data_IF_282741455474
#
_entry.id   IF_282741455474
#
_cell.length_a   1.000
_cell.length_b   1.000
_cell.length_c   1.000
_cell.angle_alpha   90.00
_cell.angle_beta   90.00
_cell.angle_gamma   90.00
#
_symmetry.space_group_name_H-M   'P 1'
#
loop_
_entity.id
_entity.type
_entity.pdbx_description
1 polymer ?
#
# COMPACT_ATOMS: atom_id res chain seq x y z
N UNK A 1 13.40 22.82 25.27
CA UNK A 1 13.93 21.80 24.80
C UNK A 1 12.91 21.08 24.07
N UNK A 2 11.70 20.63 24.18
CA UNK A 2 10.32 20.30 23.87
C UNK A 2 9.72 20.86 22.65
N UNK A 3 9.86 22.06 22.43
CA UNK A 3 9.67 22.86 21.63
C UNK A 3 10.04 22.64 20.37
N UNK A 4 11.76 22.72 20.24
CA UNK A 4 12.90 22.68 18.79
C UNK A 4 12.41 21.58 18.68
N UNK A 5 12.66 19.78 19.41
CA UNK A 5 12.28 18.99 18.48
C UNK A 5 11.20 18.73 17.91
N UNK A 6 9.88 19.00 18.57
CA UNK A 6 8.48 19.03 17.87
C UNK A 6 8.79 19.90 16.05
N UNK A 7 9.54 21.06 16.31
CA UNK A 7 9.47 21.98 14.97
C UNK A 7 10.57 21.15 14.13
N UNK A 8 11.69 20.77 14.65
CA UNK A 8 12.35 19.79 13.77
C UNK A 8 11.57 18.60 12.94
N UNK A 9 10.81 18.10 13.68
CA UNK A 9 10.21 16.97 12.80
C UNK A 9 8.69 17.13 12.23
N UNK A 10 8.14 17.96 12.55
CA UNK A 10 7.28 18.59 11.29
C UNK A 10 8.06 19.27 10.42
N UNK A 11 8.65 19.75 10.77
CA UNK A 11 9.65 20.61 9.05
C UNK A 11 10.47 19.49 7.89
N UNK A 12 11.18 18.56 8.91
CA UNK A 12 12.53 17.76 8.08
C UNK A 12 11.00 16.42 7.78
N UNK A 13 9.94 15.98 8.49
CA UNK A 13 9.25 14.96 7.74
C UNK A 13 8.06 15.10 6.96
N UNK A 14 7.52 16.61 6.85
CA UNK A 14 6.34 16.89 5.99
C UNK A 14 5.34 16.16 7.07
N UNK A 15 5.42 16.17 8.03
CA UNK A 15 4.01 15.70 8.71
C UNK A 15 2.98 16.96 9.81
N UNK A 16 1.74 16.35 9.89
CA UNK A 16 1.07 17.07 10.22
C UNK A 16 1.37 17.30 11.89
N UNK A 17 1.11 18.73 12.26
CA UNK A 17 1.51 18.99 13.56
C UNK A 17 0.79 18.28 14.43
N UNK A 18 -0.47 17.60 14.55
CA UNK A 18 -0.99 16.86 15.43
C UNK A 18 -0.40 15.47 15.21
N UNK A 19 -0.12 14.72 13.70
CA UNK A 19 0.47 13.67 13.87
C UNK A 19 2.05 13.80 14.62
N UNK A 20 2.90 15.34 14.38
CA UNK A 20 4.11 14.98 15.02
C UNK A 20 4.02 14.89 16.70
N UNK A 21 3.05 15.58 17.55
CA UNK A 21 2.28 15.54 18.63
C UNK A 21 2.39 14.40 19.11
N UNK A 22 1.09 13.78 17.89
CA UNK A 22 0.68 12.10 18.88
C UNK A 22 1.87 11.19 18.91
N UNK A 23 3.01 10.89 17.78
CA UNK A 23 4.28 10.57 18.13
C UNK A 23 5.35 10.95 18.67
N UNK A 24 5.06 12.15 19.15
CA UNK A 24 6.12 12.37 20.45
C UNK A 24 5.67 12.29 21.95
N UNK A 25 4.16 11.56 22.11
CA UNK A 25 3.97 11.05 23.50
C UNK A 25 4.58 10.42 24.08
N UNK A 26 5.38 9.20 23.23
CA UNK A 26 5.79 8.28 23.94
C UNK A 26 7.19 7.87 23.39
N UNK A 27 8.60 8.03 24.13
CA UNK A 27 9.60 7.82 23.48
C UNK A 27 10.13 6.56 22.45
N UNK A 28 9.01 5.47 22.95
CA UNK A 28 9.57 4.40 22.11
C UNK A 28 8.39 4.73 20.59
N UNK A 29 7.27 5.30 21.11
CA UNK A 29 6.75 5.89 19.72
C UNK A 29 7.67 6.12 18.99
N UNK A 30 7.96 7.17 19.50
CA UNK A 30 8.99 8.66 18.56
C UNK A 30 10.32 7.49 17.48
N UNK A 31 10.97 6.68 19.02
CA UNK A 31 12.00 6.27 17.93
C UNK A 31 11.53 4.85 17.38
N UNK A 32 10.68 4.47 17.24
CA UNK A 32 10.16 3.22 16.11
C UNK A 32 9.53 3.79 14.98
N UNK A 33 8.85 5.27 15.10
CA UNK A 33 8.59 5.89 13.71
C UNK A 33 9.87 6.53 13.03
N UNK A 34 10.85 6.72 13.98
CA UNK A 34 12.02 7.45 13.40
C UNK A 34 13.05 6.32 12.59
N UNK A 35 12.98 5.37 12.94
CA UNK A 35 13.48 3.88 12.72
C UNK A 35 12.70 3.78 11.51
N UNK A 36 11.11 3.66 11.17
CA UNK A 36 10.53 3.29 10.45
C UNK A 36 10.49 4.42 8.89
N UNK A 37 10.14 5.97 8.97
CA UNK A 37 10.47 6.98 8.27
C UNK A 37 11.83 6.91 7.50
N UNK A 38 12.72 6.24 8.19
CA UNK A 38 14.41 6.63 8.27
C UNK A 38 14.53 6.46 6.73
N UNK A 39 14.84 7.62 5.18
CA UNK A 39 15.22 7.09 4.10
C UNK A 39 13.47 7.10 3.18
N UNK A 40 12.94 7.04 4.04
CA UNK A 40 11.23 6.75 3.32
C UNK A 40 10.28 7.73 3.27
N UNK A 41 9.20 7.89 2.69
CA UNK A 41 7.70 8.96 2.59
C UNK A 41 7.90 8.61 4.60
N UNK A 42 7.48 10.35 5.17
CA UNK A 42 7.65 10.09 6.31
C UNK A 42 5.96 9.77 6.48
N UNK A 43 5.14 10.34 5.60
CA UNK A 43 4.04 10.40 5.72
C UNK A 43 3.13 9.32 5.80
N UNK A 44 3.65 8.52 4.98
CA UNK A 44 3.49 6.90 4.55
C UNK A 44 3.85 6.88 5.88
N UNK A 45 4.90 6.30 6.35
CA UNK A 45 5.29 5.81 7.85
C UNK A 45 4.61 6.67 9.13
N UNK A 46 4.37 7.68 8.82
CA UNK A 46 2.97 7.91 10.19
C UNK A 46 1.69 7.25 10.03
N UNK A 47 1.39 7.07 8.69
CA UNK A 47 -0.25 6.07 8.55
C UNK A 47 -0.22 5.23 9.00
N UNK A 48 1.35 4.51 8.75
CA UNK A 48 1.36 2.73 8.94
C UNK A 48 1.58 2.66 10.63
N UNK A 49 2.57 3.53 11.01
CA UNK A 49 2.60 3.27 12.62
C UNK A 49 1.61 4.07 13.41
N UNK A 50 0.27 4.98 12.92
CA UNK A 50 -0.53 5.15 13.72
C UNK A 50 -1.75 4.84 13.64
N UNK A 51 -2.24 4.30 12.07
CA UNK A 51 -3.57 3.83 12.04
C UNK A 51 -3.14 2.25 11.69
N UNK A 52 -2.53 1.20 11.03
CA UNK A 52 -2.10 -0.35 10.76
C UNK A 52 -1.60 -1.16 12.26
N UNK A 53 -0.36 -0.10 12.82
CA UNK A 53 0.43 -0.92 13.84
C UNK A 53 -0.06 -0.55 15.01
N UNK A 54 -1.20 0.37 15.54
CA UNK A 54 -1.71 0.68 16.86
C UNK A 54 -2.91 -0.23 16.40
N UNK A 55 -3.53 -0.28 15.80
CA UNK A 55 -4.38 -1.22 15.76
C UNK A 55 -4.15 -2.34 16.38
N UNK A 56 -3.04 -3.10 15.24
CA UNK A 56 -2.13 -4.22 15.84
C UNK A 56 -1.96 -4.43 17.29
N UNK A 57 -1.42 -3.72 17.85
CA UNK A 57 -1.05 -3.37 18.78
C UNK A 57 -2.23 -3.56 19.98
N UNK A 58 -2.91 -2.99 19.65
CA UNK A 58 -4.59 -3.18 20.33
C UNK A 58 -5.08 -4.24 20.45
N UNK A 59 -5.19 -4.86 19.27
CA UNK A 59 -5.48 -6.75 18.89
C UNK A 59 -4.73 -7.13 19.67
N UNK A 60 -3.64 -7.26 19.62
CA UNK A 60 -2.81 -8.36 20.07
C UNK A 60 -2.38 -8.25 21.57
N UNK A 61 -2.84 -7.03 22.61
CA UNK A 61 -2.76 -6.59 23.40
C UNK A 61 -1.20 -6.52 23.85
N UNK A 62 -0.16 -6.42 22.86
CA UNK A 62 1.28 -5.91 22.76
C UNK A 62 1.69 -4.26 23.07
N UNK A 63 2.71 -4.02 23.08
CA UNK A 63 3.22 -2.61 23.84
C UNK A 63 3.74 -1.86 22.36
N UNK A 64 4.43 -0.68 22.11
CA UNK A 64 5.23 -0.37 21.32
C UNK A 64 6.27 -0.89 21.55
N UNK A 65 7.12 -0.79 23.12
CA UNK A 65 8.24 -1.13 23.23
C UNK A 65 8.43 -3.19 22.77
N UNK A 66 7.44 -3.33 22.32
CA UNK A 66 7.44 -4.55 21.87
C UNK A 66 6.44 -5.23 20.68
N UNK A 67 6.75 -4.47 20.18
CA UNK A 67 5.89 -4.23 18.77
C UNK A 67 5.26 -6.12 17.86
N UNK A 68 4.06 -6.44 17.67
CA UNK A 68 3.87 -7.20 16.57
C UNK A 68 4.87 -7.25 15.39
N UNK A 69 4.81 -5.82 15.04
CA UNK A 69 5.84 -5.94 13.88
C UNK A 69 7.17 -5.13 14.03
N UNK A 70 8.08 -5.99 13.66
CA UNK A 70 9.45 -4.69 14.22
C UNK A 70 9.43 -3.30 13.37
N UNK A 71 10.37 -2.21 13.59
CA UNK A 71 10.52 -1.08 12.56
C UNK A 71 11.22 -1.46 11.68
N UNK A 72 12.38 -2.42 11.37
CA UNK A 72 13.22 -2.84 10.64
C UNK A 72 12.08 -3.42 9.43
N UNK A 73 11.31 -4.17 9.86
CA UNK A 73 10.16 -5.03 9.03
C UNK A 73 8.99 -4.40 8.15
N UNK A 74 8.76 -3.32 9.11
CA UNK A 74 7.62 -2.37 8.95
C UNK A 74 8.15 -1.46 7.66
N UNK A 75 9.45 -1.30 7.81
CA UNK A 75 9.97 -0.22 6.99
C UNK A 75 10.11 -1.42 5.65
N UNK A 76 10.55 -2.40 5.32
CA UNK A 76 11.18 -3.15 4.20
C UNK A 76 9.47 -3.37 3.79
N UNK A 77 8.48 -3.28 4.44
CA UNK A 77 7.06 -3.28 3.75
C UNK A 77 6.63 -2.20 2.87
N UNK A 78 7.06 -0.83 2.86
CA UNK A 78 6.99 0.24 3.04
C UNK A 78 8.08 0.71 1.88
N UNK A 79 8.94 -0.23 1.54
CA UNK A 79 10.44 -0.22 0.58
C UNK A 79 9.10 -1.11 -0.50
N UNK A 80 9.07 -2.23 0.21
CA UNK A 80 8.02 -2.73 -1.30
C UNK A 80 6.88 -2.47 -2.32
N UNK A 81 6.64 -1.69 -0.81
CA UNK A 81 5.32 -0.32 -1.86
C UNK A 81 5.88 0.50 -2.57
N UNK A 82 6.98 1.03 -2.26
CA UNK A 82 7.52 2.40 -3.24
C UNK A 82 8.20 1.96 -4.00
N UNK A 83 8.87 0.37 -4.23
CA UNK A 83 9.18 -0.04 -5.47
C UNK A 83 8.20 -0.64 -6.03
N UNK A 84 6.81 -0.64 -6.27
CA UNK A 84 6.26 -1.06 -6.64
C UNK A 84 5.54 -2.64 -7.06
N UNK A 85 6.58 -3.46 -6.29
CA UNK A 85 6.21 -4.55 -5.97
C UNK A 85 4.62 -4.82 -5.08
N UNK A 86 4.68 -4.37 -4.39
CA UNK A 86 3.37 -4.38 -3.66
C UNK A 86 2.25 -3.09 -3.58
N UNK A 87 1.11 -3.12 -3.95
CA UNK A 87 0.10 -2.42 -3.75
C UNK A 87 -0.47 -1.92 -2.57
N UNK A 88 -1.02 -0.91 -2.27
CA UNK A 88 -1.68 -0.41 -1.02
C UNK A 88 -2.71 -1.83 -0.04
N UNK A 89 -3.17 -2.61 -1.02
CA UNK A 89 -4.51 -3.60 -0.76
C UNK A 89 -3.93 -4.79 -0.50
N UNK A 90 -2.47 -4.96 -1.26
CA UNK A 90 -1.84 -6.73 -0.94
C UNK A 90 -0.59 -6.37 0.38
N UNK A 91 0.00 -5.16 0.09
CA UNK A 91 0.48 -4.74 1.91
C UNK A 91 0.16 -4.65 3.06
N UNK A 92 -1.33 -4.23 3.40
CA UNK A 92 -2.27 -4.70 4.44
C UNK A 92 -2.39 -6.44 4.31
N UNK A 93 -2.81 -7.27 3.37
CA UNK A 93 -2.51 -8.71 3.27
C UNK A 93 -1.23 -8.92 3.93
N UNK A 94 -0.05 -8.70 3.72
CA UNK A 94 1.39 -9.03 4.00
C UNK A 94 0.95 -8.57 5.61
N UNK A 95 1.26 -7.14 5.56
CA UNK A 95 0.88 -6.53 7.12
C UNK A 95 0.31 -7.72 8.03
N UNK A 96 -1.16 -8.25 7.60
CA UNK A 96 -1.82 -8.96 8.79
C UNK A 96 -1.02 -10.36 8.98
N UNK A 97 -0.48 -11.23 8.35
CA UNK A 97 0.68 -12.08 8.08
C UNK A 97 1.75 -12.13 9.26
N UNK A 98 2.50 -10.60 8.83
CA UNK A 98 3.57 -10.45 9.73
C UNK A 98 2.91 -10.48 10.82
N UNK A 99 2.18 -9.82 11.23
CA UNK A 99 1.55 -10.02 12.61
C UNK A 99 1.09 -10.70 13.38
N UNK A 100 0.92 -11.87 12.37
CA UNK A 100 0.03 -13.35 13.27
C UNK A 100 1.44 -13.83 13.00
N UNK A 101 2.61 -14.44 12.59
CA UNK A 101 3.57 -14.87 12.44
C UNK A 101 4.94 -14.10 12.62
N UNK A 102 5.05 -12.80 12.93
CA UNK A 102 6.41 -12.52 12.78
C UNK A 102 7.56 -12.79 12.05
N UNK A 103 6.99 -13.06 10.62
CA UNK A 103 7.90 -13.06 9.48
C UNK A 103 8.20 -11.80 8.58
N UNK A 104 9.30 -11.66 7.93
CA UNK A 104 9.61 -10.24 7.45
C UNK A 104 8.89 -10.68 5.93
N UNK A 105 8.50 -9.28 5.80
CA UNK A 105 7.14 -8.98 4.42
C UNK A 105 7.93 -9.82 3.33
N UNK A 106 9.28 -9.67 2.81
CA UNK A 106 9.91 -10.48 1.67
C UNK A 106 9.60 -11.53 1.66
N UNK A 107 9.94 -12.28 2.14
CA UNK A 107 9.63 -14.30 2.64
C UNK A 107 8.23 -14.33 2.07
N UNK A 108 7.15 -13.38 3.28
CA UNK A 108 5.69 -13.86 2.62
C UNK A 108 5.76 -13.58 1.36
N UNK A 109 5.86 -12.60 0.80
CA UNK A 109 5.73 -11.94 -0.61
C UNK A 109 6.34 -13.03 -1.65
N UNK A 110 7.44 -13.42 -1.77
CA UNK A 110 7.75 -14.82 -2.08
C UNK A 110 6.85 -15.75 -2.08
N UNK A 111 6.68 -16.30 -1.12
CA UNK A 111 5.57 -17.63 -0.64
C UNK A 111 4.68 -17.72 -1.12
N UNK A 112 3.73 -16.14 -1.08
CA UNK A 112 2.30 -16.10 -1.29
C UNK A 112 2.45 -15.74 -3.10
N UNK A 113 3.11 -15.38 -3.55
CA UNK A 113 3.30 -14.98 -4.84
C UNK A 113 2.39 -13.67 -5.03
N UNK A 114 2.49 -12.96 -4.05
CA UNK A 114 1.75 -11.39 -3.67
C UNK A 114 2.52 -10.26 -4.74
N UNK A 115 3.59 -10.60 -5.43
CA UNK A 115 4.40 -9.54 -6.22
C UNK A 115 3.00 -9.08 -7.42
N UNK A 116 3.09 -7.47 -6.86
CA UNK A 116 2.40 -6.88 -8.16
C UNK A 116 2.79 -7.30 -9.78
N UNK A 117 1.60 -7.48 -10.96
CA UNK A 117 2.19 -7.65 -11.85
C UNK A 117 2.30 -6.30 -12.80
N UNK A 118 3.39 -6.08 -13.25
CA UNK A 118 3.92 -5.02 -13.68
C UNK A 118 4.07 -5.19 -15.18
N UNK A 119 4.23 -6.36 -15.47
CA UNK A 119 4.44 -6.57 -16.99
C UNK A 119 2.86 -6.31 -17.93
N UNK A 120 3.31 -5.48 -18.72
CA UNK A 120 2.05 -5.08 -19.29
C UNK A 120 1.66 -6.03 -20.47
N UNK A 121 2.34 -6.88 -21.04
CA UNK A 121 2.29 -7.92 -21.98
C UNK A 121 0.73 -9.08 -21.18
N UNK A 122 1.22 -9.20 -19.76
CA UNK A 122 -0.04 -9.70 -18.91
C UNK A 122 -0.89 -9.39 -18.41
N UNK A 123 -0.69 -8.32 -18.34
CA UNK A 123 -1.51 -6.55 -18.06
C UNK A 123 -2.82 -6.70 -19.55
N UNK A 124 -2.08 -6.56 -20.74
CA UNK A 124 -3.09 -6.71 -21.94
C UNK A 124 -3.65 -7.54 -22.73
N UNK A 125 -2.65 -9.28 -21.85
CA UNK A 125 -3.69 -10.29 -22.32
C UNK A 125 -5.16 -10.60 -21.16
N UNK A 126 -5.19 -10.13 -20.10
CA UNK A 126 -5.96 -10.16 -19.49
C UNK A 126 -7.34 -8.90 -19.80
N UNK A 127 -6.59 -7.66 -19.97
CA UNK A 127 -7.72 -6.60 -20.60
C UNK A 127 -8.47 -7.38 -21.64
N UNK A 128 -7.74 -7.66 -22.69
CA UNK A 128 -8.20 -8.37 -24.22
C UNK A 128 -9.33 -9.24 -23.68
N UNK A 129 -8.99 -10.14 -22.99
CA UNK A 129 -10.23 -11.24 -22.52
C UNK A 129 -11.39 -10.49 -22.03
N UNK A 130 -11.04 -9.75 -20.92
CA UNK A 130 -11.81 -8.98 -20.42
C UNK A 130 -12.99 -7.95 -21.27
N UNK A 131 -12.62 -7.54 -22.25
CA UNK A 131 -12.94 -6.75 -23.38
C UNK A 131 -13.94 -7.81 -24.27
N UNK A 132 -13.19 -8.55 -24.57
CA UNK A 132 -14.07 -9.96 -25.63
C UNK A 132 -15.06 -10.35 -24.96
N UNK A 133 -15.32 -10.34 -23.84
CA UNK A 133 -16.15 -11.47 -22.65
C UNK A 133 -17.70 -9.71 -22.37
N UNK A 134 -17.18 -8.89 -23.11
CA UNK A 134 -18.02 -7.75 -22.50
C UNK A 134 -18.42 -6.86 -23.66
N UNK A 135 -18.34 -7.47 -25.25
CA UNK A 135 -18.44 -6.89 -25.96
C UNK A 135 -19.04 -5.62 -26.32
N UNK A 136 -20.40 -5.80 -25.87
CA UNK A 136 -21.94 -5.23 -25.37
C UNK A 136 -21.23 -3.73 -24.79
N UNK A 137 -20.95 -3.68 -23.41
CA UNK A 137 -20.25 -2.96 -22.96
C UNK A 137 -19.08 -1.85 -23.51
N UNK A 138 -18.22 -2.36 -23.84
CA UNK A 138 -17.80 -1.87 -24.83
C UNK A 138 -17.95 -1.14 -26.09
N UNK A 139 -19.62 -1.94 -26.97
CA UNK A 139 -19.67 -0.73 -27.79
C UNK A 139 -20.93 0.44 -26.87
N UNK A 140 -21.17 0.48 -26.04
CA UNK A 140 -21.88 1.32 -25.05
C UNK A 140 -20.81 1.77 -24.62
N UNK A 141 -19.57 1.83 -24.33
CA UNK A 141 -18.93 2.84 -23.68
C UNK A 141 -18.36 3.98 -24.76
N UNK A 142 -17.98 2.85 -26.33
CA UNK A 142 -17.55 3.79 -27.52
C UNK A 142 -18.28 4.72 -27.89
N UNK A 143 -19.91 4.43 -27.28
CA UNK A 143 -21.06 5.47 -27.77
C UNK A 143 -21.36 7.04 -26.69
N UNK A 144 -20.01 6.77 -25.48
CA UNK A 144 -20.52 8.00 -24.60
C UNK A 144 -20.64 7.92 -23.39
N UNK A 145 -20.57 6.22 -22.65
CA UNK A 145 -21.10 5.86 -21.45
C UNK A 145 -19.91 5.41 -20.65
N UNK A 146 -19.01 6.72 -20.88
CA UNK A 146 -17.33 6.77 -19.93
C UNK A 146 -17.94 6.60 -18.61
N UNK A 147 -18.84 6.11 -17.70
CA UNK A 147 -19.13 5.32 -16.63
C UNK A 147 -18.54 4.12 -16.21
N UNK A 148 -18.49 2.80 -17.53
CA UNK A 148 -18.50 2.02 -17.96
C UNK A 148 -16.91 2.18 -17.95
N UNK A 149 -15.80 2.96 -18.01
CA UNK A 149 -14.94 2.68 -17.54
C UNK A 149 -14.41 2.45 -16.58
N UNK A 150 -14.95 2.53 -15.28
CA UNK A 150 -14.40 1.85 -13.76
C UNK A 150 -15.33 0.50 -13.42
N UNK A 151 -16.19 0.05 -14.45
CA UNK A 151 -16.52 -1.35 -14.65
C UNK A 151 -15.65 -2.58 -15.53
N UNK A 152 -14.73 -1.96 -16.51
CA UNK A 152 -13.66 -2.63 -16.74
C UNK A 152 -12.30 -2.57 -16.31
N UNK A 153 -12.03 -1.64 -15.30
CA UNK A 153 -11.35 -1.52 -14.44
C UNK A 153 -11.34 -2.24 -13.35
N UNK A 154 -12.71 -2.42 -12.88
CA UNK A 154 -12.94 -3.59 -11.84
C UNK A 154 -12.66 -5.08 -12.47
N UNK A 155 -13.37 -4.66 -13.73
CA UNK A 155 -13.05 -6.63 -14.19
C UNK A 155 -11.75 -7.41 -13.94
N UNK A 156 -11.05 -6.41 -14.83
CA UNK A 156 -9.74 -6.92 -14.92
C UNK A 156 -8.67 -6.73 -13.62
N UNK A 157 -9.26 -5.87 -12.86
CA UNK A 157 -8.31 -6.05 -11.40
C UNK A 157 -8.79 -7.56 -10.66
N UNK A 158 -10.21 -7.52 -10.86
CA UNK A 158 -10.83 -9.19 -10.17
C UNK A 158 -9.90 -9.93 -11.26
N UNK A 159 -10.02 -10.27 -12.66
CA UNK A 159 -9.27 -11.37 -13.31
C UNK A 159 -7.85 -11.44 -12.43
N UNK A 160 -7.24 -10.37 -12.13
CA UNK A 160 -5.61 -10.65 -11.47
C UNK A 160 -5.61 -10.49 -10.25
N UNK A 161 -7.35 -11.20 -9.94
CA UNK A 161 -6.93 -11.24 -8.52
C UNK A 161 -6.11 -9.80 -7.45
N UNK A 162 -6.21 -8.74 -7.95
CA UNK A 162 -5.65 -7.93 -7.32
C UNK A 162 -4.62 -7.36 -7.51
N UNK A 163 -3.52 -8.26 -8.03
CA UNK A 163 -2.15 -7.90 -8.64
C UNK A 163 -2.10 -6.98 -9.16
N UNK A 164 -2.65 -6.54 -10.15
CA UNK A 164 -2.53 -5.65 -11.48
C UNK A 164 -1.92 -4.71 -11.07
N UNK A 165 -1.26 -3.86 -11.44
CA UNK A 165 -0.73 -2.48 -11.25
C UNK A 165 -1.68 -1.51 -11.88
N UNK A 166 -2.72 -1.13 -10.98
CA UNK A 166 -4.10 -0.11 -11.42
C UNK A 166 -3.48 1.07 -12.12
N UNK A 167 -2.68 1.57 -11.92
CA UNK A 167 -2.32 2.60 -13.13
C UNK A 167 -1.98 2.38 -14.70
N UNK A 168 -1.01 1.37 -14.39
CA UNK A 168 -0.61 0.43 -15.96
C UNK A 168 -1.94 -0.07 -16.30
N UNK A 169 -2.87 -0.81 -15.60
CA UNK A 169 -4.39 -1.11 -16.06
C UNK A 169 -5.31 -0.20 -16.89
N UNK A 170 -5.36 1.14 -15.98
CA UNK A 170 -6.04 2.37 -16.36
C UNK A 170 -5.63 2.64 -17.74
N UNK A 171 -3.60 3.05 -17.77
CA UNK A 171 -3.30 2.87 -18.93
C UNK A 171 -3.69 2.56 -20.26
N UNK A 172 -3.79 1.14 -20.07
CA UNK A 172 -3.64 -0.09 -21.27
C UNK A 172 -5.19 0.18 -21.61
N UNK A 173 -6.16 0.19 -20.56
CA UNK A 173 -7.48 -0.15 -21.08
C UNK A 173 -7.90 1.30 -21.65
N UNK A 174 -7.39 2.60 -21.10
CA UNK A 174 -7.47 3.84 -22.35
C UNK A 174 -7.03 3.56 -23.19
N UNK A 175 -5.73 3.17 -23.97
CA UNK A 175 -5.62 2.95 -25.19
C UNK A 175 -6.55 1.90 -25.81
N UNK A 176 -6.92 1.04 -25.24
CA UNK A 176 -7.77 -0.33 -26.10
C UNK A 176 -8.84 0.20 -26.34
N UNK A 177 -9.84 1.09 -25.38
CA UNK A 177 -11.36 1.67 -25.27
C UNK A 177 -11.37 2.63 -26.45
N UNK A 178 -9.93 3.20 -26.54
CA UNK A 178 -10.45 4.83 -27.58
C UNK A 178 -10.49 4.37 -29.08
#
# INVERSE_FOLDING_TARGET
>A
LVGSEMCIRDSDYGITPYDAHVLTLERETAAYYEAVAKGRDAKQAANWVMGDLFAAINRTKTSIAEPPVSAADLGALLDLMADGTLSGKLAKEVFEVMVETGRAPGAIVEERGLKQVTDTGAIEAVIDQVLAANADKVAEYRSGKDKLFGFFVGQTMKAMQGKGNPALVNDVLKQKLS
#
